data_IF_747279604492
#
_entry.id   IF_747279604492
#
_cell.length_a   1.000
_cell.length_b   1.000
_cell.length_c   1.000
_cell.angle_alpha   90.00
_cell.angle_beta   90.00
_cell.angle_gamma   90.00
#
_symmetry.space_group_name_H-M   'P 1'
#
loop_
_entity.id
_entity.type
_entity.pdbx_description
1 polymer ?
#
# COMPACT_ATOMS: atom_id res chain seq x y z
N UNK A 1 11.72 12.55 -18.66
CA UNK A 1 10.14 13.29 -18.15
C UNK A 1 10.67 14.10 -17.53
N UNK A 2 10.42 15.65 -18.17
CA UNK A 2 10.95 16.56 -16.84
C UNK A 2 9.78 16.71 -15.63
N UNK A 3 10.68 16.20 -14.84
CA UNK A 3 9.79 16.70 -13.16
C UNK A 3 9.41 18.13 -13.26
N UNK A 4 8.03 18.28 -12.92
CA UNK A 4 7.66 19.78 -12.81
C UNK A 4 8.02 21.01 -12.53
N UNK A 5 8.61 22.10 -12.41
CA UNK A 5 8.53 23.25 -12.21
C UNK A 5 8.38 23.67 -10.99
N UNK A 6 7.64 22.88 -9.84
CA UNK A 6 7.48 22.90 -8.81
C UNK A 6 8.16 22.90 -7.56
N UNK A 7 8.22 23.24 -6.62
CA UNK A 7 9.10 22.85 -5.34
C UNK A 7 8.48 21.89 -5.00
N UNK A 8 9.21 20.65 -5.05
CA UNK A 8 9.28 19.22 -5.00
C UNK A 8 8.64 18.84 -3.25
N UNK A 9 9.17 19.49 -2.75
CA UNK A 9 8.74 19.26 -1.33
C UNK A 9 7.62 19.83 -0.76
N UNK A 10 6.95 20.69 -1.41
CA UNK A 10 5.71 21.01 -1.08
C UNK A 10 4.65 20.39 -1.74
N UNK A 11 4.88 20.01 -2.68
CA UNK A 11 3.66 18.71 -3.40
C UNK A 11 4.57 17.62 -2.24
N UNK A 12 5.22 17.04 -1.98
CA UNK A 12 5.03 15.86 -1.48
C UNK A 12 4.25 15.93 -0.19
N UNK A 13 4.91 17.44 0.51
CA UNK A 13 3.81 17.74 1.72
C UNK A 13 2.63 17.79 1.85
N UNK A 14 2.22 18.23 0.83
CA UNK A 14 0.52 17.94 0.71
C UNK A 14 0.25 16.70 0.18
N UNK A 15 0.54 15.72 -0.65
CA UNK A 15 0.41 14.21 -0.83
C UNK A 15 0.33 13.73 0.55
N UNK A 16 0.87 13.47 0.96
CA UNK A 16 1.64 13.15 2.00
C UNK A 16 0.55 13.02 3.31
N UNK A 17 0.32 14.48 3.88
CA UNK A 17 -1.36 15.29 4.38
C UNK A 17 -2.25 14.33 3.86
N UNK A 18 -2.82 14.34 2.90
CA UNK A 18 -4.01 14.06 2.59
C UNK A 18 -3.95 12.84 2.49
N UNK A 19 -2.96 12.01 2.36
CA UNK A 19 -3.03 10.42 2.02
C UNK A 19 -3.08 10.45 4.15
N UNK A 20 -2.39 11.05 4.87
CA UNK A 20 -2.74 10.89 6.34
C UNK A 20 -3.95 10.97 6.79
N UNK A 21 -4.89 12.16 6.27
CA UNK A 21 -5.75 12.85 6.53
C UNK A 21 -6.84 11.86 6.36
N UNK A 22 -6.82 11.34 5.03
CA UNK A 22 -7.42 10.16 4.69
C UNK A 22 -7.68 8.90 5.72
N UNK A 23 -6.57 8.16 5.66
CA UNK A 23 -6.10 7.18 6.99
C UNK A 23 -6.70 7.91 8.63
N UNK A 24 -6.58 8.65 8.64
CA UNK A 24 -7.10 9.47 9.91
C UNK A 24 -9.03 9.03 10.19
N UNK A 25 -9.06 9.71 8.99
CA UNK A 25 -10.66 9.84 9.06
C UNK A 25 -11.33 8.67 9.03
N UNK A 26 -10.68 7.34 8.35
CA UNK A 26 -11.01 6.30 8.03
C UNK A 26 -11.16 5.55 10.03
N UNK A 27 -9.66 5.84 10.50
CA UNK A 27 -9.45 5.27 11.83
C UNK A 27 -9.86 5.73 12.72
N UNK A 28 -11.06 7.33 12.65
CA UNK A 28 -11.74 7.94 13.49
C UNK A 28 -12.97 7.49 13.03
N UNK A 29 -13.36 6.76 12.06
CA UNK A 29 -15.10 6.79 11.96
C UNK A 29 -15.96 6.14 12.69
N UNK A 30 -15.91 5.76 13.92
CA UNK A 30 -16.17 5.24 14.43
C UNK A 30 -16.47 6.09 15.66
N UNK A 31 -15.92 6.96 16.00
CA UNK A 31 -16.02 7.87 17.32
C UNK A 31 -16.22 9.56 16.56
N UNK A 32 -16.06 9.81 15.42
CA UNK A 32 -16.43 11.04 14.55
C UNK A 32 -17.43 10.41 13.53
N UNK A 33 -18.89 11.31 14.39
CA UNK A 33 -20.05 11.17 13.57
C UNK A 33 -20.28 11.68 11.85
N UNK A 34 -19.32 12.94 11.77
CA UNK A 34 -18.68 13.14 10.59
C UNK A 34 -18.77 12.01 9.45
N UNK A 35 -17.47 11.07 10.09
CA UNK A 35 -16.86 10.14 9.44
C UNK A 35 -17.94 8.68 9.89
N UNK A 36 -18.75 8.53 10.23
CA UNK A 36 -19.75 7.26 10.66
C UNK A 36 -19.96 6.82 9.03
N UNK A 37 -20.27 7.08 8.15
CA UNK A 37 -20.72 6.86 6.77
C UNK A 37 -19.30 6.07 6.15
N UNK A 38 -18.35 6.19 6.61
CA UNK A 38 -17.30 5.51 6.32
C UNK A 38 -17.45 3.95 6.62
N UNK A 39 -18.17 3.70 7.71
CA UNK A 39 -18.19 2.46 8.31
C UNK A 39 -18.98 1.19 7.57
N UNK A 40 -18.20 -0.09 6.70
CA UNK A 40 -18.41 -0.81 5.77
C UNK A 40 -18.70 -0.09 4.74
N UNK A 41 -18.46 1.07 4.22
CA UNK A 41 -18.34 1.73 2.86
C UNK A 41 -17.04 2.02 2.38
N UNK A 42 -16.30 1.88 3.18
CA UNK A 42 -14.72 2.04 2.82
C UNK A 42 -13.92 0.72 3.34
N UNK A 43 -12.76 0.65 2.46
CA UNK A 43 -11.57 -0.62 3.28
C UNK A 43 -10.46 0.24 2.67
N UNK A 44 -9.39 0.39 3.50
CA UNK A 44 -7.60 0.80 2.88
C UNK A 44 -7.35 -0.74 3.21
N UNK A 45 -6.42 -0.76 1.99
CA UNK A 45 -5.87 -0.77 1.31
C UNK A 45 -4.20 -1.40 0.79
N UNK A 46 -3.12 -1.59 1.08
CA UNK A 46 -1.98 -1.12 1.13
C UNK A 46 -1.64 -1.96 0.12
N UNK A 47 -0.85 -1.49 -0.72
CA UNK A 47 -0.40 -2.13 -2.25
C UNK A 47 0.68 -3.81 -1.84
N UNK A 48 1.88 -3.24 -0.84
CA UNK A 48 2.95 -4.09 -0.30
C UNK A 48 1.54 -5.39 0.36
N UNK A 49 0.33 -5.15 1.19
CA UNK A 49 -0.19 -6.61 1.77
C UNK A 49 -0.74 -7.20 0.60
N UNK A 50 -1.19 -6.35 -0.73
CA UNK A 50 -1.39 -7.62 -1.83
C UNK A 50 -0.22 -8.12 -2.38
N UNK A 51 0.77 -7.47 -2.07
CA UNK A 51 1.57 -8.59 -2.71
C UNK A 51 2.31 -9.61 -1.70
N UNK A 52 2.18 -9.60 -0.55
CA UNK A 52 3.15 -10.72 0.43
C UNK A 52 1.64 -11.47 0.28
N UNK A 53 0.48 -11.20 0.39
CA UNK A 53 0.00 -12.32 0.97
C UNK A 53 -1.64 -11.68 -0.08
N UNK A 54 -1.64 -11.77 -1.69
CA UNK A 54 -2.63 -11.90 -2.43
C UNK A 54 -4.18 -12.30 -2.10
N UNK A 55 -4.32 -13.45 -1.47
CA UNK A 55 -4.95 -14.74 -1.11
C UNK A 55 -5.68 -14.33 -0.01
N UNK A 56 -5.18 -13.56 1.07
CA UNK A 56 -6.06 -12.92 2.22
C UNK A 56 -6.17 -11.33 1.94
N UNK A 57 -5.84 -10.68 0.88
CA UNK A 57 -6.22 -9.64 1.10
C UNK A 57 -7.57 -9.82 -0.33
N UNK A 58 -7.37 -11.15 -0.90
CA UNK A 58 -8.51 -11.18 -1.95
C UNK A 58 -9.47 -11.73 -1.03
N UNK A 59 -9.14 -12.23 -0.29
CA UNK A 59 -10.61 -12.86 0.50
C UNK A 59 -11.24 -11.69 1.28
N UNK A 60 -10.42 -10.53 2.06
CA UNK A 60 -10.73 -9.95 2.78
C UNK A 60 -11.79 -8.70 2.22
N UNK A 61 -11.10 -8.22 0.84
CA UNK A 61 -12.16 -7.33 -0.29
C UNK A 61 -13.28 -8.44 -0.34
N UNK A 62 -13.27 -9.91 -0.63
CA UNK A 62 -14.45 -10.39 -1.09
C UNK A 62 -15.55 -10.25 0.20
N UNK A 63 -14.96 -10.32 1.32
CA UNK A 63 -16.07 -10.37 3.07
C UNK A 63 -16.29 -8.84 2.59
N UNK A 64 -15.56 -7.38 2.49
CA UNK A 64 -15.87 -6.33 2.04
C UNK A 64 -16.98 -6.09 0.80
N UNK A 65 -16.48 -6.44 0.37
CA UNK A 65 -17.85 -6.16 -0.98
C UNK A 65 -19.39 -7.04 -1.06
N UNK A 66 -19.14 -8.20 -0.14
CA UNK A 66 -20.09 -9.31 0.11
C UNK A 66 -20.80 -8.47 1.39
N UNK A 67 -20.36 -7.76 2.10
CA UNK A 67 -21.11 -6.88 3.35
C UNK A 67 -22.28 -6.48 3.21
N UNK A 68 -22.54 -5.88 1.75
CA UNK A 68 -23.14 -4.75 1.59
C UNK A 68 -24.53 -5.28 0.34
N UNK A 69 -24.57 -6.80 -0.34
CA UNK A 69 -24.81 -6.64 -1.57
C UNK A 69 -25.77 -8.10 -0.97
N UNK A 70 -27.08 -7.64 -1.59
CA UNK A 70 -27.99 -9.60 -1.67
C UNK A 70 -27.21 -10.56 -2.48
N UNK A 71 -26.33 -10.36 -3.57
CA UNK A 71 -25.73 -11.36 -4.63
C UNK A 71 -24.37 -12.00 -4.17
N UNK A 72 -24.02 -13.00 -3.52
CA UNK A 72 -22.54 -13.15 -2.66
C UNK A 72 -21.72 -13.31 -4.29
N UNK A 73 -20.43 -12.14 -4.15
CA UNK A 73 -18.84 -12.21 -4.88
C UNK A 73 -18.89 -13.28 -4.65
N UNK A 74 -18.23 -14.43 -5.96
CA UNK A 74 -17.88 -15.27 -5.12
C UNK A 74 -16.11 -15.44 -5.85
N UNK A 75 -15.32 -14.27 -5.18
CA UNK A 75 -13.81 -13.72 -5.68
C UNK A 75 -12.75 -15.30 -5.05
N UNK A 76 -13.25 -16.49 -4.74
CA UNK A 76 -12.47 -17.73 -4.70
C UNK A 76 -12.75 -18.57 -5.14
N UNK A 77 -13.14 -18.51 -6.67
CA UNK A 77 -13.09 -19.23 -7.66
C UNK A 77 -11.98 -19.64 -8.27
N UNK A 78 -11.69 -20.74 -8.34
CA UNK A 78 -10.60 -21.39 -9.03
C UNK A 78 -9.67 -21.00 -9.93
N UNK A 79 -10.21 -20.48 -10.94
CA UNK A 79 -9.66 -19.53 -11.82
C UNK A 79 -9.29 -18.44 -11.45
N UNK A 80 -9.79 -17.31 -10.86
CA UNK A 80 -9.10 -16.24 -9.92
C UNK A 80 -7.90 -16.91 -9.19
N UNK A 81 -8.09 -17.62 -8.23
CA UNK A 81 -7.08 -18.18 -7.44
C UNK A 81 -5.69 -18.75 -8.34
N UNK A 82 -5.87 -19.34 -9.57
CA UNK A 82 -5.07 -20.18 -10.62
C UNK A 82 -4.10 -18.76 -11.68
N UNK A 83 -5.11 -18.11 -11.43
CA UNK A 83 -4.84 -16.86 -12.40
C UNK A 83 -4.30 -15.76 -11.39
N UNK A 84 -4.84 -15.57 -10.05
CA UNK A 84 -3.25 -14.85 -9.28
C UNK A 84 -2.22 -15.21 -9.12
N UNK A 85 -2.01 -16.74 -9.35
CA UNK A 85 -1.06 -17.71 -8.49
C UNK A 85 -0.13 -17.65 -10.00
N UNK A 86 0.08 -17.42 -11.11
CA UNK A 86 0.19 -17.45 -12.21
C UNK A 86 0.42 -16.37 -12.76
N UNK A 87 0.22 -15.13 -12.63
CA UNK A 87 0.90 -13.52 -12.44
C UNK A 87 1.21 -12.93 -11.30
N UNK A 88 1.24 -13.66 -10.21
CA UNK A 88 1.75 -12.61 -8.94
C UNK A 88 3.34 -13.59 -8.80
N UNK A 89 3.59 -14.88 -9.21
CA UNK A 89 4.98 -15.27 -9.14
C UNK A 89 5.95 -15.64 -10.27
N UNK A 90 5.70 -15.13 -11.82
CA UNK A 90 6.32 -15.16 -13.01
C UNK A 90 6.76 -14.15 -13.22
N UNK A 91 8.34 -14.79 -13.78
CA UNK A 91 9.45 -13.03 -14.04
C UNK A 91 8.76 -13.38 -15.74
N UNK A 92 7.79 -12.28 -16.14
CA UNK A 92 7.71 -11.76 -17.11
C UNK A 92 8.52 -10.71 -17.75
N UNK A 93 9.08 -10.83 -19.10
CA UNK A 93 9.79 -9.69 -19.91
C UNK A 93 8.98 -8.67 -20.26
N UNK A 94 8.44 -8.14 -20.06
CA UNK A 94 7.52 -7.09 -21.01
C UNK A 94 7.22 -6.10 -20.22
N UNK A 95 7.15 -4.45 -20.69
CA UNK A 95 7.10 -2.96 -20.29
C UNK A 95 5.40 -3.39 -19.96
N UNK A 96 4.45 -4.13 -19.98
CA UNK A 96 2.85 -4.32 -19.83
C UNK A 96 2.59 -5.60 -19.24
N UNK A 97 3.85 -6.71 -18.98
CA UNK A 97 3.51 -8.04 -18.59
C UNK A 97 2.44 -7.77 -16.91
N UNK A 98 1.64 -8.91 -17.21
CA UNK A 98 1.03 -9.24 -16.02
C UNK A 98 2.05 -10.43 -15.08
N UNK A 99 2.97 -10.68 -15.65
CA UNK A 99 3.99 -11.78 -14.92
C UNK A 99 5.09 -10.73 -14.33
N UNK A 100 5.65 -11.08 -13.15
CA UNK A 100 6.56 -10.20 -12.42
C UNK A 100 6.81 -10.98 -11.04
N UNK A 101 7.68 -10.88 -10.88
CA UNK A 101 8.15 -10.82 -9.27
C UNK A 101 7.63 -9.84 -8.88
N UNK A 102 6.71 -9.73 -7.97
CA UNK A 102 5.95 -8.84 -6.98
C UNK A 102 6.96 -8.04 -6.22
N UNK A 103 7.89 -9.12 -5.60
CA UNK A 103 8.64 -8.62 -4.18
C UNK A 103 9.54 -8.10 -4.88
N UNK A 104 10.55 -8.12 -5.65
CA UNK A 104 11.43 -7.87 -6.27
C UNK A 104 11.15 -6.20 -7.27
N UNK A 105 9.49 -6.13 -7.64
CA UNK A 105 9.25 -5.06 -8.09
C UNK A 105 8.59 -3.97 -6.94
N UNK A 106 8.48 -4.57 -5.28
CA UNK A 106 7.93 -3.24 -4.40
C UNK A 106 9.43 -2.73 -3.79
N UNK A 107 10.57 -4.03 -3.91
CA UNK A 107 11.85 -3.57 -3.31
C UNK A 107 12.72 -1.99 -4.29
N UNK A 108 12.37 -2.54 -5.91
CA UNK A 108 13.30 -1.85 -6.75
C UNK A 108 13.21 -0.23 -6.54
N UNK A 109 12.89 0.80 -6.08
CA UNK A 109 13.08 1.19 -5.77
C UNK A 109 14.35 2.02 -4.72
N UNK A 110 14.32 1.02 -3.93
CA UNK A 110 15.85 1.20 -3.05
C UNK A 110 16.55 1.51 -3.59
N UNK A 111 16.88 1.09 -4.92
CA UNK A 111 18.57 0.67 -5.61
C UNK A 111 18.63 1.97 -6.80
N UNK A 112 16.84 2.55 -6.62
CA UNK A 112 17.03 3.64 -7.72
C UNK A 112 17.13 5.43 -7.02
N UNK A 113 17.02 5.01 -5.34
CA UNK A 113 17.06 6.23 -4.62
C UNK A 113 17.76 6.47 -3.88
N UNK A 114 18.86 7.71 -3.79
CA UNK A 114 19.76 7.66 -2.78
C UNK A 114 19.12 8.18 -1.32
N UNK A 115 20.13 8.52 -0.12
CA UNK A 115 19.44 8.12 0.98
C UNK A 115 19.48 9.35 1.37
N UNK A 116 20.00 10.50 0.93
CA UNK A 116 19.33 11.79 1.21
C UNK A 116 18.31 12.28 0.97
N UNK A 117 17.77 11.61 -0.26
CA UNK A 117 16.14 11.97 -0.63
C UNK A 117 14.69 11.40 0.05
N UNK A 118 15.34 10.18 0.49
CA UNK A 118 14.79 9.21 1.39
C UNK A 118 14.73 9.92 2.74
N UNK A 119 15.90 10.01 3.17
CA UNK A 119 15.44 10.91 4.65
C UNK A 119 14.58 12.83 4.36
N UNK A 120 15.12 13.19 3.62
CA UNK A 120 14.28 14.10 2.77
C UNK A 120 12.72 13.89 3.07
N UNK A 121 12.05 12.45 2.35
CA UNK A 121 11.01 12.19 2.37
C UNK A 121 10.81 11.70 3.72
N UNK A 122 11.17 11.12 4.32
CA UNK A 122 10.83 10.86 5.64
C UNK A 122 10.39 11.65 6.49
N UNK A 123 11.34 12.89 6.30
CA UNK A 123 10.48 13.92 7.51
C UNK A 123 9.98 14.49 7.04
N UNK A 124 9.54 15.08 5.48
CA UNK A 124 8.24 15.22 5.15
C UNK A 124 7.05 14.27 5.28
N UNK A 125 7.24 13.06 5.51
CA UNK A 125 5.72 12.33 5.49
C UNK A 125 6.02 11.17 6.38
N UNK A 126 6.92 11.71 7.48
CA UNK A 126 6.79 10.55 8.46
C UNK A 126 5.45 10.02 9.73
N UNK A 127 4.82 11.02 9.83
CA UNK A 127 3.74 10.84 10.17
C UNK A 127 2.61 10.24 9.06
N UNK A 128 2.48 10.14 8.05
CA UNK A 128 1.75 9.08 6.87
C UNK A 128 2.71 8.25 7.16
N UNK A 129 3.70 8.01 6.89
CA UNK A 129 5.06 6.65 7.19
C UNK A 129 4.22 6.09 8.15
N UNK A 130 3.95 6.42 9.76
CA UNK A 130 3.85 5.81 11.04
C UNK A 130 2.75 4.86 10.83
N UNK A 131 1.38 5.72 10.45
CA UNK A 131 0.13 5.90 10.24
C UNK A 131 -0.18 4.55 9.08
N UNK A 132 0.32 4.36 8.14
CA UNK A 132 0.15 3.45 6.84
C UNK A 132 1.80 2.20 7.41
N UNK A 133 1.94 2.23 8.95
CA UNK A 133 3.52 1.16 9.28
C UNK A 133 4.33 0.89 8.55
N UNK A 134 4.91 2.36 7.53
CA UNK A 134 6.08 2.05 7.05
C UNK A 134 7.12 2.39 7.61
N UNK A 135 8.50 1.22 8.05
CA UNK A 135 9.97 1.68 8.38
C UNK A 135 10.34 2.70 7.67
N UNK A 136 11.25 3.26 8.79
CA UNK A 136 12.35 4.54 8.68
C UNK A 136 14.18 3.97 8.25
N UNK A 137 14.07 4.30 7.47
CA UNK A 137 15.80 3.62 6.96
C UNK A 137 16.69 4.82 7.84
N UNK A 138 17.43 4.27 8.03
CA UNK A 138 17.98 5.41 8.65
C UNK A 138 19.81 5.36 7.59
N UNK A 139 20.24 4.49 7.47
CA UNK A 139 21.21 4.38 6.84
C UNK A 139 21.27 3.71 5.44
N UNK A 140 22.12 4.08 4.94
CA UNK A 140 22.47 3.42 3.32
C UNK A 140 22.35 1.83 3.32
N UNK A 141 23.35 1.06 4.60
CA UNK A 141 22.58 -0.36 4.65
C UNK A 141 21.28 -0.27 4.82
N UNK A 142 20.61 -0.10 5.39
CA UNK A 142 19.10 -0.47 5.46
C UNK A 142 18.60 0.21 4.37
N UNK A 143 18.64 1.09 3.35
CA UNK A 143 18.00 1.34 2.43
C UNK A 143 18.26 0.40 1.38
N UNK A 144 19.30 -0.45 1.50
CA UNK A 144 19.95 -1.24 0.18
C UNK A 144 19.59 -2.81 0.98
N UNK A 145 19.13 -3.04 2.48
CA UNK A 145 19.17 -4.34 2.57
C UNK A 145 17.76 -5.08 2.02
N UNK A 146 17.39 -5.76 1.01
CA UNK A 146 16.16 -5.87 0.13
C UNK A 146 15.91 -7.01 0.59
N UNK A 147 16.51 -7.92 1.86
CA UNK A 147 15.97 -9.03 2.64
C UNK A 147 14.97 -8.99 3.73
N UNK A 148 14.85 -7.26 4.34
CA UNK A 148 14.22 -6.74 5.12
C UNK A 148 12.94 -6.10 4.84
N UNK A 149 11.61 -6.54 5.33
CA UNK A 149 10.57 -5.29 4.76
C UNK A 149 10.58 -4.24 5.55
N UNK A 150 10.22 -3.07 4.79
CA UNK A 150 10.35 -1.56 5.41
C UNK A 150 8.90 -1.41 6.01
N UNK A 151 8.38 -2.42 5.99
CA UNK A 151 6.76 -2.07 6.45
C UNK A 151 6.83 -3.31 6.99
N UNK A 152 5.27 -2.98 8.23
CA UNK A 152 4.42 -4.06 9.29
C UNK A 152 3.60 -4.02 8.89
N UNK A 153 2.57 -4.83 9.15
CA UNK A 153 1.33 -4.76 9.21
C UNK A 153 0.48 -3.21 9.80
N UNK A 154 -0.43 -3.10 8.62
CA UNK A 154 -1.23 -1.63 9.52
C UNK A 154 -1.81 -1.84 10.34
N UNK A 155 -1.83 -1.30 11.81
CA UNK A 155 -2.77 -0.96 12.72
C UNK A 155 -4.12 -1.76 12.44
N UNK A 156 -4.51 -2.84 12.89
CA UNK A 156 -5.88 -3.51 12.53
C UNK A 156 -6.96 -2.26 13.07
N UNK A 157 -7.38 -1.27 12.08
CA UNK A 157 -8.06 -0.17 11.88
C UNK A 157 -9.83 -0.22 11.58
N UNK A 158 -9.76 -2.01 11.12
CA UNK A 158 -11.55 -2.51 11.50
C UNK A 158 -11.79 -3.16 12.86
N UNK A 159 -10.89 -2.96 13.70
CA UNK A 159 -11.77 -3.20 14.74
C UNK A 159 -12.25 -1.98 15.95
#
# INVERSE_FOLDING_TARGET
>A
MHFGRGNITKEMKVNCKFDASNLEAFKNRRSNPNNKWLQGNYMVVRYEDILTDPKTVLKQMSAFLNSGVSTSLNFEHKDVLDWLQKNTQATGNGMYSTKRNITQQATKWRGDTNLTMVLNIQSVCGHMMDLFGYHKVETIVDLLDTSVDLFQDIPNYYN
#
